data_IF_244831068967
#
_entry.id   IF_244831068967
#
_cell.length_a   1.000
_cell.length_b   1.000
_cell.length_c   1.000
_cell.angle_alpha   90.00
_cell.angle_beta   90.00
_cell.angle_gamma   90.00
#
_symmetry.space_group_name_H-M   'P 1'
#
loop_
_entity.id
_entity.type
_entity.pdbx_description
1 polymer ?
#
# COMPACT_ATOMS: atom_id res chain seq x y z
N UNK A 1 33.09 -10.38 -31.81
CA UNK A 1 32.26 -9.18 -31.94
C UNK A 1 31.00 -9.67 -31.78
N UNK A 2 30.65 -9.51 -29.99
CA UNK A 2 29.84 -9.82 -29.14
C UNK A 2 28.52 -8.92 -30.10
N UNK A 3 26.86 -9.96 -29.93
CA UNK A 3 26.17 -9.15 -30.72
C UNK A 3 24.97 -8.54 -29.63
N UNK A 4 24.49 -8.09 -30.69
CA UNK A 4 23.82 -6.99 -28.91
C UNK A 4 22.59 -7.95 -28.17
N UNK A 5 23.05 -8.17 -26.86
CA UNK A 5 21.98 -8.85 -25.89
C UNK A 5 20.94 -8.27 -26.27
N UNK A 6 20.08 -8.92 -26.63
CA UNK A 6 18.30 -8.60 -26.87
C UNK A 6 17.82 -8.98 -25.25
N UNK A 7 17.40 -7.79 -24.14
CA UNK A 7 17.03 -8.32 -23.06
C UNK A 7 15.63 -9.02 -23.68
N UNK A 8 15.38 -10.36 -22.84
CA UNK A 8 14.36 -10.83 -23.29
C UNK A 8 12.86 -9.62 -22.69
N UNK A 9 11.41 -9.95 -23.34
CA UNK A 9 10.77 -9.31 -22.30
C UNK A 9 10.17 -9.42 -20.97
N UNK A 10 10.77 -10.74 -20.57
CA UNK A 10 11.06 -11.13 -18.54
C UNK A 10 11.79 -10.85 -18.29
N UNK A 11 12.70 -9.98 -18.52
CA UNK A 11 13.42 -9.67 -17.82
C UNK A 11 12.96 -7.89 -18.05
N UNK A 12 12.80 -7.36 -18.95
CA UNK A 12 12.26 -6.16 -18.40
C UNK A 12 11.07 -5.90 -17.64
N UNK A 13 9.57 -6.55 -17.94
CA UNK A 13 8.65 -7.02 -16.65
C UNK A 13 9.43 -7.41 -15.50
N UNK A 14 10.48 -7.92 -15.37
CA UNK A 14 10.65 -8.43 -13.46
C UNK A 14 11.19 -7.40 -12.83
N UNK A 15 12.25 -6.05 -13.75
CA UNK A 15 13.17 -5.55 -13.68
C UNK A 15 11.83 -4.01 -13.35
N UNK A 16 10.72 -3.75 -13.76
CA UNK A 16 9.22 -3.13 -13.60
C UNK A 16 8.84 -3.75 -12.89
N UNK A 17 8.24 -5.05 -12.44
CA UNK A 17 7.54 -5.30 -11.37
C UNK A 17 8.55 -4.63 -10.07
N UNK A 18 10.01 -4.79 -9.66
CA UNK A 18 10.94 -4.74 -8.45
C UNK A 18 10.56 -3.45 -8.32
N UNK A 19 10.64 -2.60 -9.29
CA UNK A 19 10.34 -1.21 -9.20
C UNK A 19 9.36 -0.71 -8.61
N UNK A 20 8.37 -1.58 -9.53
CA UNK A 20 6.92 -0.48 -8.53
C UNK A 20 6.81 -1.32 -7.33
N UNK A 21 6.91 -2.38 -6.97
CA UNK A 21 7.09 -2.83 -5.57
C UNK A 21 8.00 -2.42 -4.61
N UNK A 22 9.03 -1.78 -4.98
CA UNK A 22 10.13 -1.14 -4.50
C UNK A 22 9.25 0.82 -3.98
N UNK A 23 8.51 1.04 -5.07
CA UNK A 23 7.88 2.11 -4.81
C UNK A 23 6.53 2.23 -3.73
N UNK A 24 6.30 1.27 -4.07
CA UNK A 24 4.95 1.04 -3.26
C UNK A 24 5.22 0.92 -1.60
N UNK A 25 6.54 0.76 -1.00
CA UNK A 25 7.07 0.12 0.09
C UNK A 25 7.52 1.65 0.58
N UNK A 26 8.79 2.24 -0.18
CA UNK A 26 8.54 3.99 0.43
C UNK A 26 7.51 4.73 -0.25
N UNK A 27 6.17 4.41 -0.77
CA UNK A 27 4.86 5.50 -0.55
C UNK A 27 4.64 5.04 0.78
N UNK A 28 4.43 3.19 1.20
CA UNK A 28 3.70 3.33 2.23
C UNK A 28 4.61 3.68 3.61
N UNK A 29 5.67 3.64 3.57
CA UNK A 29 6.50 4.14 5.05
C UNK A 29 6.33 5.68 4.72
N UNK A 30 6.05 6.63 3.76
CA UNK A 30 6.21 7.89 3.57
C UNK A 30 4.84 8.34 4.40
N UNK A 31 3.50 7.69 3.87
CA UNK A 31 2.43 7.86 4.51
C UNK A 31 2.00 7.25 5.59
N UNK A 32 2.87 6.44 6.47
CA UNK A 32 2.67 5.73 7.98
C UNK A 32 3.08 6.77 8.73
N UNK A 33 5.06 7.54 8.37
CA UNK A 33 5.50 8.97 8.87
C UNK A 33 4.50 10.22 9.00
N UNK A 34 4.28 10.50 7.93
CA UNK A 34 2.88 11.76 7.93
C UNK A 34 1.99 11.44 8.94
N UNK A 35 1.21 10.10 9.25
CA UNK A 35 0.08 10.04 9.73
C UNK A 35 0.24 9.73 10.94
N UNK A 36 1.56 9.44 11.43
CA UNK A 36 2.61 9.50 12.92
C UNK A 36 2.91 10.84 13.21
N UNK A 37 3.36 11.98 12.26
CA UNK A 37 3.62 13.14 12.73
C UNK A 37 2.45 14.04 12.72
N UNK A 38 0.69 13.36 12.25
CA UNK A 38 -0.17 14.09 12.32
C UNK A 38 -0.48 14.36 14.01
N UNK A 39 -0.75 13.06 14.30
CA UNK A 39 -1.59 12.43 15.74
C UNK A 39 -1.08 12.86 16.72
N UNK A 40 0.21 14.25 16.76
CA UNK A 40 0.01 15.07 17.72
C UNK A 40 -1.24 15.70 18.45
N UNK A 41 -2.15 16.18 17.39
CA UNK A 41 -3.88 16.57 18.12
C UNK A 41 -4.90 15.45 17.60
N UNK A 42 -5.67 15.53 18.58
CA UNK A 42 -6.49 14.28 19.15
C UNK A 42 -7.74 15.06 17.63
N UNK A 43 -7.87 13.40 16.98
CA UNK A 43 -8.72 13.76 15.84
C UNK A 43 -10.20 14.16 15.90
N UNK A 44 -10.59 14.90 15.30
CA UNK A 44 -11.95 15.14 15.62
C UNK A 44 -12.42 14.31 14.70
N UNK A 45 -14.18 13.71 15.22
CA UNK A 45 -14.72 12.73 13.84
C UNK A 45 -14.86 12.82 12.93
N UNK A 46 -14.50 14.18 12.25
CA UNK A 46 -14.62 14.33 10.74
C UNK A 46 -13.19 13.46 10.10
N UNK A 47 -12.39 13.05 10.73
CA UNK A 47 -11.10 12.42 10.17
C UNK A 47 -11.16 11.73 9.37
N UNK A 48 -12.30 10.49 9.78
CA UNK A 48 -12.61 9.37 9.39
C UNK A 48 -12.65 9.32 7.67
N UNK A 49 -13.12 10.59 7.57
CA UNK A 49 -12.96 10.92 5.59
C UNK A 49 -11.42 11.37 5.40
N UNK A 50 -10.40 11.59 6.29
CA UNK A 50 -9.18 11.98 5.86
C UNK A 50 -8.37 10.63 6.00
N UNK A 51 -8.59 9.59 6.10
CA UNK A 51 -8.26 8.45 5.80
C UNK A 51 -8.31 7.78 4.82
N UNK A 52 -9.87 8.01 3.91
CA UNK A 52 -10.54 7.89 3.29
C UNK A 52 -9.78 7.86 1.26
N UNK A 53 -8.68 8.46 1.74
CA UNK A 53 -7.86 8.50 0.48
C UNK A 53 -6.25 9.04 0.66
N UNK A 54 -5.77 8.96 1.92
CA UNK A 54 -4.39 9.16 2.04
C UNK A 54 -3.36 9.30 1.58
N UNK A 55 -3.33 7.74 1.09
CA UNK A 55 -2.21 7.36 0.41
C UNK A 55 -2.56 7.47 -0.78
N UNK A 56 -3.86 7.73 -1.60
CA UNK A 56 -4.35 7.68 -2.92
C UNK A 56 -3.90 9.56 -3.30
N UNK A 57 -3.86 10.35 -1.84
CA UNK A 57 -3.64 11.81 -2.18
C UNK A 57 -1.73 11.49 -2.08
N UNK A 58 -1.21 11.21 -1.43
CA UNK A 58 0.46 11.17 -1.43
C UNK A 58 0.87 10.38 -2.62
N UNK A 59 -0.14 9.31 -3.14
CA UNK A 59 0.45 9.10 -4.59
C UNK A 59 -0.05 9.61 -5.78
N UNK A 60 -0.91 10.47 -5.79
CA UNK A 60 -1.52 11.51 -6.48
C UNK A 60 0.47 12.42 -7.10
N UNK A 61 0.48 13.10 -5.97
CA UNK A 61 1.82 13.93 -5.29
C UNK A 61 3.01 13.71 -6.15
N UNK A 62 3.41 12.47 -5.79
CA UNK A 62 4.54 11.74 -6.37
C UNK A 62 4.44 10.82 -8.11
N UNK A 63 3.34 10.67 -8.25
CA UNK A 63 3.03 9.76 -9.57
C UNK A 63 3.33 10.40 -10.52
N UNK A 64 3.99 9.94 -11.95
CA UNK A 64 4.24 10.73 -13.32
C UNK A 64 4.03 9.26 -14.08
N UNK A 65 4.08 10.10 -15.54
CA UNK A 65 3.72 9.70 -16.56
C UNK A 65 4.17 8.21 -17.05
N UNK A 66 5.50 8.04 -16.00
CA UNK A 66 6.13 6.61 -16.21
C UNK A 66 5.39 5.67 -15.01
N UNK A 67 4.85 6.12 -14.22
CA UNK A 67 4.13 4.68 -12.90
C UNK A 67 2.98 4.42 -13.71
N UNK A 68 3.01 2.81 -13.48
CA UNK A 68 2.68 2.53 -13.57
C UNK A 68 1.00 1.87 -13.75
N UNK A 69 -0.44 2.29 -14.44
CA UNK A 69 -1.79 2.22 -14.06
C UNK A 69 -1.63 0.93 -12.53
N UNK A 70 -0.96 -0.01 -12.70
CA UNK A 70 -1.14 -0.90 -12.03
C UNK A 70 -0.73 -0.54 -10.18
N UNK A 71 0.26 0.34 -9.78
CA UNK A 71 0.63 0.88 -8.86
C UNK A 71 -0.45 1.49 -8.24
N UNK A 72 -1.47 2.30 -9.13
CA UNK A 72 -2.52 3.31 -8.65
C UNK A 72 -3.18 2.07 -7.97
N UNK A 73 -3.63 1.24 -8.75
CA UNK A 73 -5.03 0.15 -8.92
C UNK A 73 -4.40 -0.11 -7.11
N UNK A 74 -3.23 -0.67 -7.00
CA UNK A 74 -2.94 -1.61 -5.37
C UNK A 74 -2.99 -0.43 -4.41
N UNK A 75 -3.07 0.74 -4.62
CA UNK A 75 -3.02 2.10 -4.07
C UNK A 75 -4.37 2.18 -3.43
N UNK A 76 -5.10 2.14 -4.29
CA UNK A 76 -6.49 2.37 -4.70
C UNK A 76 -7.62 1.26 -3.30
N UNK A 77 -6.65 0.01 -3.83
CA UNK A 77 -7.33 -0.80 -2.64
C UNK A 77 -7.08 -0.99 -1.77
N UNK A 78 -5.46 -0.72 -1.40
CA UNK A 78 -5.38 -0.75 0.07
C UNK A 78 -5.90 0.68 1.33
N UNK A 79 -6.30 1.38 0.33
CA UNK A 79 -7.25 2.86 1.05
C UNK A 79 -8.40 1.90 1.13
N UNK A 80 -9.12 1.02 0.08
CA UNK A 80 -10.57 0.48 0.45
C UNK A 80 -10.51 -0.54 1.70
N UNK A 81 -9.01 -0.98 1.95
CA UNK A 81 -9.55 -2.13 3.42
C UNK A 81 -9.68 -0.76 4.57
N UNK A 82 -8.79 0.47 4.68
CA UNK A 82 -8.97 0.97 5.61
C UNK A 82 -10.47 1.80 5.41
N UNK A 83 -10.98 2.04 4.68
CA UNK A 83 -12.11 1.75 4.77
C UNK A 83 -13.17 1.23 4.92
N UNK A 84 -12.82 -0.06 4.68
CA UNK A 84 -14.04 -0.98 4.91
C UNK A 84 -14.11 -2.04 6.18
N UNK A 85 -12.67 -1.66 6.92
CA UNK A 85 -12.61 -2.25 8.34
C UNK A 85 -13.91 -1.52 9.63
N UNK A 86 -14.79 -2.57 9.59
CA UNK A 86 -16.01 -2.06 10.01
C UNK A 86 -16.31 -2.25 11.83
N UNK A 87 -15.01 -2.05 12.34
CA UNK A 87 -15.11 -2.10 14.01
C UNK A 87 -13.77 -1.27 14.63
N UNK A 88 -14.17 -0.09 15.27
CA UNK A 88 -13.23 0.53 15.87
C UNK A 88 -12.22 -0.55 16.64
N UNK A 89 -10.84 -0.12 16.73
CA UNK A 89 -9.95 -0.92 17.82
C UNK A 89 -9.70 -2.50 17.64
N UNK A 90 -10.23 -2.83 16.52
CA UNK A 90 -9.94 -4.30 15.57
C UNK A 90 -8.03 -5.00 16.06
N UNK A 91 -7.81 -3.55 16.12
CA UNK A 91 -6.26 -3.76 16.38
C UNK A 91 -5.64 -4.59 17.73
N UNK A 92 -6.77 -4.41 18.43
CA UNK A 92 -6.32 -4.90 20.08
C UNK A 92 -7.23 -6.40 20.32
N UNK A 93 -7.98 -6.76 18.99
CA UNK A 93 -8.33 -8.41 18.85
C UNK A 93 -7.58 -9.73 17.84
N UNK A 94 -7.39 -10.62 18.66
CA UNK A 94 -6.31 -11.49 17.47
C UNK A 94 -7.58 -11.81 16.35
N UNK A 95 -8.97 -11.79 16.57
CA UNK A 95 -9.58 -12.16 15.67
C UNK A 95 -9.41 -11.04 14.41
N UNK A 96 -9.66 -9.58 14.75
CA UNK A 96 -9.85 -8.32 13.93
C UNK A 96 -8.40 -8.33 13.45
N UNK A 97 -7.28 -8.72 13.87
CA UNK A 97 -5.91 -8.43 13.46
C UNK A 97 -5.56 -9.66 12.06
N UNK A 98 -6.43 -10.67 12.37
CA UNK A 98 -6.67 -11.80 11.67
C UNK A 98 -7.75 -11.58 10.51
N UNK A 99 -8.42 -11.00 10.72
CA UNK A 99 -9.70 -10.71 9.06
C UNK A 99 -8.78 -9.61 8.53
N UNK A 100 -8.17 -8.24 9.12
CA UNK A 100 -7.51 -7.54 8.08
C UNK A 100 -6.01 -7.85 7.21
N UNK A 101 -5.46 -8.69 8.09
CA UNK A 101 -4.13 -9.59 7.53
C UNK A 101 -4.82 -10.50 6.01
N UNK A 102 -5.85 -11.54 6.28
CA UNK A 102 -6.46 -11.86 5.55
C UNK A 102 -6.83 -10.95 4.26
N UNK A 103 -7.69 -9.79 4.74
CA UNK A 103 -8.43 -9.11 3.29
C UNK A 103 -7.16 -8.31 2.90
N UNK A 104 -6.14 -8.01 3.10
CA UNK A 104 -4.28 -7.40 2.68
C UNK A 104 -4.09 -8.46 1.81
N UNK A 105 -4.15 -9.52 2.25
CA UNK A 105 -3.36 -10.98 1.86
C UNK A 105 -4.20 -11.09 0.49
N UNK A 106 -5.34 -11.26 0.40
CA UNK A 106 -6.25 -11.58 -0.58
C UNK A 106 -5.87 -10.42 -1.80
N UNK A 107 -5.87 -9.05 -1.45
CA UNK A 107 -5.58 -7.76 -2.29
C UNK A 107 -4.50 -7.81 -3.12
N UNK A 108 -3.34 -7.98 -2.41
CA UNK A 108 -1.92 -8.48 -3.06
C UNK A 108 -2.03 -9.92 -3.94
N UNK A 109 -2.51 -11.11 -3.42
CA UNK A 109 -2.52 -11.91 -4.36
C UNK A 109 -3.52 -11.37 -5.42
N UNK A 110 -3.87 -10.35 -5.98
CA UNK A 110 -5.19 -10.13 -7.41
C UNK A 110 -3.86 -9.86 -7.87
N UNK A 111 -2.91 -8.93 -7.71
CA UNK A 111 -1.40 -8.41 -8.10
C UNK A 111 -0.69 -9.23 -8.13
N UNK A 112 -0.32 -10.82 -7.44
CA UNK A 112 0.97 -11.85 -7.71
C UNK A 112 1.72 -11.18 -6.39
N UNK A 113 1.59 -9.97 -5.44
CA UNK A 113 2.29 -9.40 -4.45
C UNK A 113 2.16 -10.11 -3.34
N UNK A 114 1.23 -11.31 -3.04
CA UNK A 114 1.01 -11.87 -1.83
C UNK A 114 2.59 -12.46 -1.27
N UNK A 115 3.39 -13.20 -2.25
CA UNK A 115 4.62 -13.97 -1.72
C UNK A 115 5.72 -12.44 -1.23
N UNK A 116 5.37 -10.90 -1.01
CA UNK A 116 5.87 -10.35 -0.99
C UNK A 116 5.53 -9.80 0.81
N UNK A 117 6.56 -10.24 1.76
CA UNK A 117 6.42 -10.27 2.95
C UNK A 117 6.56 -8.60 3.55
N UNK A 118 8.20 -7.92 2.64
CA UNK A 118 7.87 -6.98 3.43
C UNK A 118 6.99 -5.57 3.11
N UNK A 119 6.24 -5.77 1.71
CA UNK A 119 5.42 -4.73 1.02
C UNK A 119 4.06 -5.10 2.12
N UNK A 120 3.85 -6.50 2.73
CA UNK A 120 2.88 -6.85 2.85
C UNK A 120 2.52 -6.05 4.43
N UNK A 121 3.89 -6.24 5.26
CA UNK A 121 4.31 -5.70 6.83
C UNK A 121 3.97 -4.30 6.55
N UNK A 122 4.44 -3.52 5.70
CA UNK A 122 4.58 -2.14 5.44
C UNK A 122 2.62 -1.40 5.24
N UNK A 123 2.27 -2.01 4.60
CA UNK A 123 1.02 -1.76 3.88
C UNK A 123 -0.41 -2.73 4.86
N UNK A 124 -0.02 -3.68 6.36
CA UNK A 124 -0.79 -3.75 6.99
C UNK A 124 0.13 -2.73 8.48
N UNK A 125 1.20 -2.33 8.33
CA UNK A 125 1.45 -1.18 9.69
C UNK A 125 0.28 0.23 9.01
N UNK A 126 0.84 0.41 7.81
CA UNK A 126 -0.26 2.51 7.56
C UNK A 126 -1.55 1.48 8.11
N UNK A 127 -2.27 0.65 7.44
CA UNK A 127 -3.56 0.06 7.66
C UNK A 127 -4.03 0.03 9.16
N UNK A 128 -3.15 -0.09 10.36
CA UNK A 128 -2.69 -0.47 11.33
C UNK A 128 -3.05 1.07 11.94
N UNK A 129 -2.23 1.87 11.60
CA UNK A 129 -2.35 3.39 11.90
C UNK A 129 -3.38 3.89 12.08
N UNK A 130 -4.34 3.70 10.85
CA UNK A 130 -5.90 4.65 11.21
C UNK A 130 -6.61 4.19 12.64
N UNK A 131 -6.51 3.34 13.06
CA UNK A 131 -7.10 2.72 14.44
C UNK A 131 -6.17 2.63 15.70
#
# INVERSE_FOLDING_TARGET
>A
MGGPKFKSPQTMSRAGQLHSVQFLKELLDLAKELLQAEKEDPPEEEDVDRGKAALTELFQDVENAETPVMVRRIVDDIDEIVRNVRFEGWQHTSAGEREVKKVLRKTLFKYKLHSHTELFEKAYGYIREYY
#
